data_IF_328070230790
#
_entry.id   IF_328070230790
#
_cell.length_a   1.000
_cell.length_b   1.000
_cell.length_c   1.000
_cell.angle_alpha   90.00
_cell.angle_beta   90.00
_cell.angle_gamma   90.00
#
_symmetry.space_group_name_H-M   'P 1'
#
loop_
_entity.id
_entity.type
_entity.pdbx_description
1 polymer ?
#
# COMPACT_ATOMS: atom_id res chain seq x y z
N UNK A 1 18.33 -22.32 9.90
CA UNK A 1 16.91 -21.52 9.32
C UNK A 1 17.44 -20.56 8.11
N UNK A 2 16.45 -20.92 7.28
CA UNK A 2 16.17 -19.80 6.09
C UNK A 2 15.81 -18.47 6.10
N UNK A 3 16.00 -17.79 6.72
CA UNK A 3 15.66 -16.07 6.68
C UNK A 3 15.43 -15.74 5.24
N UNK A 4 14.37 -15.55 4.22
CA UNK A 4 14.14 -14.39 3.35
C UNK A 4 14.58 -13.37 4.15
N UNK A 5 16.38 -12.58 4.01
CA UNK A 5 15.94 -11.10 4.14
C UNK A 5 14.97 -10.53 3.70
N UNK A 6 14.80 -9.33 4.11
CA UNK A 6 13.73 -8.44 3.05
C UNK A 6 14.13 -7.12 3.70
N UNK A 7 14.38 -6.24 2.75
CA UNK A 7 14.54 -4.98 2.42
C UNK A 7 13.18 -4.10 2.11
N UNK A 8 12.50 -3.61 3.11
CA UNK A 8 11.42 -2.72 2.96
C UNK A 8 11.31 -1.46 2.60
N UNK A 9 10.81 -0.62 1.35
CA UNK A 9 10.97 0.60 1.24
C UNK A 9 9.54 1.24 1.43
N UNK A 10 9.20 2.00 2.00
CA UNK A 10 7.69 2.52 2.06
C UNK A 10 7.42 3.90 1.92
N UNK A 11 7.76 4.46 0.42
CA UNK A 11 7.53 5.49 0.10
C UNK A 11 6.05 6.34 -0.37
N UNK A 12 5.99 7.29 -0.22
CA UNK A 12 4.57 7.78 -0.57
C UNK A 12 3.86 7.63 -1.51
N UNK A 13 4.13 6.79 -2.64
CA UNK A 13 4.05 6.75 -4.20
C UNK A 13 4.01 5.08 -4.54
N UNK A 14 5.05 4.33 -3.88
CA UNK A 14 4.91 2.79 -4.06
C UNK A 14 5.81 2.33 -3.20
N UNK A 15 5.87 1.48 -2.57
CA UNK A 15 6.15 0.37 -1.60
C UNK A 15 7.39 -0.52 -2.88
N UNK A 16 8.41 -0.94 -1.96
CA UNK A 16 8.88 -1.99 -2.95
C UNK A 16 9.37 -2.96 -1.51
N UNK A 17 9.77 -3.92 -2.05
CA UNK A 17 10.20 -5.11 -1.01
C UNK A 17 11.29 -6.07 -1.83
N UNK A 18 12.17 -5.20 -1.40
CA UNK A 18 13.66 -6.36 -1.92
C UNK A 18 13.81 -7.40 -0.76
N UNK A 19 14.47 -9.10 -1.61
CA UNK A 19 14.34 -9.62 -1.01
C UNK A 19 16.01 -10.65 -1.13
N UNK A 20 16.63 -10.46 -0.05
CA UNK A 20 18.26 -11.33 -0.19
C UNK A 20 18.53 -12.33 -1.82
N UNK A 21 19.67 -12.57 -2.46
CA UNK A 21 19.28 -13.49 -3.09
C UNK A 21 18.68 -13.52 -4.71
N UNK A 22 17.43 -12.19 -4.61
CA UNK A 22 16.25 -12.34 -5.38
C UNK A 22 15.69 -10.94 -5.91
N UNK A 23 16.14 -9.94 -5.51
CA UNK A 23 15.90 -8.78 -5.89
C UNK A 23 14.81 -8.07 -5.28
N UNK A 24 14.25 -7.26 -6.27
CA UNK A 24 12.94 -6.76 -6.14
C UNK A 24 11.81 -7.76 -5.93
N UNK A 25 11.11 -8.17 -5.42
CA UNK A 25 10.17 -8.97 -5.59
C UNK A 25 8.84 -8.55 -5.10
N UNK A 26 8.35 -7.50 -4.81
CA UNK A 26 7.35 -6.76 -4.75
C UNK A 26 7.87 -5.25 -5.25
N UNK A 27 6.60 -4.33 -5.86
CA UNK A 27 6.97 -2.98 -6.64
C UNK A 27 5.55 -2.42 -6.51
N UNK A 28 4.37 -1.78 -5.99
CA UNK A 28 2.89 -1.58 -5.96
C UNK A 28 2.86 -0.19 -5.49
N UNK A 29 1.92 0.86 -5.90
CA UNK A 29 1.49 1.82 -5.57
C UNK A 29 1.55 1.86 -4.19
N UNK A 30 1.40 3.07 -3.18
CA UNK A 30 1.27 2.92 -1.89
C UNK A 30 -0.06 3.49 -2.07
N UNK A 31 -1.35 2.80 -1.77
CA UNK A 31 -2.64 3.03 -1.59
C UNK A 31 -3.07 2.01 -0.80
N UNK A 32 -4.50 2.50 -0.52
CA UNK A 32 -5.33 1.13 0.31
C UNK A 32 -6.61 1.74 0.33
N UNK A 33 -7.24 0.38 0.05
CA UNK A 33 -8.67 0.98 -0.32
C UNK A 33 -9.68 0.12 0.85
N UNK A 34 -10.46 1.19 2.05
CA UNK A 34 -11.14 0.51 2.88
C UNK A 34 -12.39 1.06 2.91
N UNK A 35 -13.18 0.39 4.45
CA UNK A 35 -14.27 0.06 4.14
C UNK A 35 -14.72 1.62 5.66
N UNK A 36 -14.79 2.23 4.93
CA UNK A 36 -15.17 3.56 6.47
C UNK A 36 -15.81 3.15 7.51
N UNK A 37 -17.00 2.40 7.60
CA UNK A 37 -18.02 1.31 8.73
C UNK A 37 -17.35 0.69 9.12
N UNK A 38 -16.43 0.13 8.92
CA UNK A 38 -16.03 -1.39 9.52
C UNK A 38 -14.47 -1.43 9.67
N UNK A 39 -13.45 -0.33 9.10
CA UNK A 39 -11.99 -0.57 8.91
C UNK A 39 -11.47 -1.37 8.17
N UNK A 40 -12.20 -1.94 7.32
CA UNK A 40 -11.88 -3.33 6.77
C UNK A 40 -11.27 -2.99 5.37
N UNK A 41 -9.91 -3.47 5.47
CA UNK A 41 -9.22 -3.28 3.74
C UNK A 41 -9.93 -4.23 2.69
N UNK A 42 -10.42 -3.61 1.83
CA UNK A 42 -11.20 -4.14 0.56
C UNK A 42 -9.71 -4.51 -0.63
N UNK A 43 -8.99 -3.44 -1.03
CA UNK A 43 -7.73 -3.54 -2.18
C UNK A 43 -6.73 -2.86 -1.57
N UNK A 44 -5.21 -3.68 -2.03
CA UNK A 44 -4.30 -2.60 -2.20
C UNK A 44 -3.74 -2.22 -3.15
N UNK A 45 -2.41 -1.83 -2.96
CA UNK A 45 -1.78 -1.83 -4.30
C UNK A 45 -2.34 -0.88 -5.66
N UNK A 46 -2.17 -1.60 -6.68
CA UNK A 46 -2.41 -1.14 -7.99
C UNK A 46 -3.54 -1.05 -8.29
N UNK A 47 -4.55 -2.36 -7.63
CA UNK A 47 -5.69 -2.37 -7.49
C UNK A 47 -6.63 -1.20 -6.39
N UNK A 48 -5.92 -0.75 -5.49
CA UNK A 48 -6.30 0.60 -4.39
C UNK A 48 -6.47 1.63 -5.19
N UNK A 49 -5.11 1.89 -6.41
CA UNK A 49 -4.60 3.07 -6.84
C UNK A 49 -5.77 3.59 -8.08
N UNK A 50 -6.03 2.25 -8.50
CA UNK A 50 -7.47 2.38 -9.68
C UNK A 50 -8.51 3.03 -9.02
N UNK A 51 -8.79 2.70 -7.60
CA UNK A 51 -10.19 3.05 -7.12
C UNK A 51 -10.23 4.71 -6.86
N UNK A 52 -9.17 5.40 -7.31
CA UNK A 52 -8.91 6.63 -6.19
C UNK A 52 -9.66 7.62 -6.86
N UNK A 53 -10.61 8.96 -6.43
CA UNK A 53 -11.60 9.27 -7.09
C UNK A 53 -12.58 8.70 -7.71
N UNK A 54 -12.88 7.09 -7.56
CA UNK A 54 -13.67 6.55 -7.90
C UNK A 54 -14.35 5.31 -7.02
N UNK A 55 -14.53 5.80 -5.99
CA UNK A 55 -15.23 5.00 -4.80
C UNK A 55 -15.97 5.30 -4.64
N UNK A 56 -17.17 4.38 -4.23
CA UNK A 56 -18.54 4.86 -4.05
C UNK A 56 -18.94 4.96 -2.45
N UNK A 57 -19.67 5.77 -1.92
CA UNK A 57 -20.17 5.23 -0.46
C UNK A 57 -19.24 5.80 0.35
N UNK A 58 -19.12 4.43 1.12
CA UNK A 58 -18.18 4.89 2.02
C UNK A 58 -16.93 3.95 1.99
N UNK A 59 -16.62 3.70 0.86
CA UNK A 59 -15.24 3.54 0.86
C UNK A 59 -14.26 4.73 0.17
N UNK A 60 -13.28 5.00 0.74
CA UNK A 60 -12.04 5.47 0.39
C UNK A 60 -10.77 4.69 0.07
N UNK A 61 -10.47 5.28 -1.29
CA UNK A 61 -9.21 4.98 -1.62
C UNK A 61 -7.99 6.01 -0.72
N UNK A 62 -6.64 5.77 -0.44
CA UNK A 62 -6.05 6.95 -0.20
C UNK A 62 -4.56 6.37 0.34
N UNK A 63 -3.72 7.15 0.18
CA UNK A 63 -2.13 7.24 0.45
C UNK A 63 -2.49 6.88 1.91
N UNK A 64 -1.74 5.91 2.71
CA UNK A 64 -1.33 5.55 3.92
C UNK A 64 -0.15 6.35 4.27
N UNK A 65 0.60 6.82 3.36
CA UNK A 65 2.30 7.42 3.22
C UNK A 65 1.99 8.76 2.48
N UNK A 66 2.27 9.92 4.01
CA UNK A 66 3.12 11.42 2.59
C UNK A 66 3.53 11.91 3.51
N UNK A 67 4.62 12.66 2.71
CA UNK A 67 5.44 13.50 2.98
C UNK A 67 6.51 12.82 3.78
N UNK A 68 6.73 12.07 3.68
CA UNK A 68 7.60 11.08 4.58
C UNK A 68 6.97 10.24 5.60
N UNK A 69 5.60 10.72 6.56
CA UNK A 69 5.13 9.81 7.83
C UNK A 69 3.90 9.54 7.15
N UNK A 70 3.34 8.43 8.31
CA UNK A 70 2.23 8.03 8.02
C UNK A 70 1.34 8.68 8.48
N UNK A 71 0.29 9.14 7.58
CA UNK A 71 -0.79 9.53 7.73
C UNK A 71 -2.04 8.78 7.15
N UNK A 72 -3.37 9.17 7.83
CA UNK A 72 -4.72 8.93 7.82
C UNK A 72 -5.36 9.93 8.01
N UNK A 73 -6.40 10.08 7.32
CA UNK A 73 -7.52 10.41 7.24
C UNK A 73 -9.19 10.71 6.48
#
# INVERSE_FOLDING_TARGET
>A
MFSNDLGVDLGTSNVLIYADGKGIVVREPSVVAVDRNTGKILQVGAAARNMLGRTPGNVVAMHPLKDGIVSDH
#
